data_IF_243904857360
#
_entry.id   IF_243904857360
#
_cell.length_a   1.000
_cell.length_b   1.000
_cell.length_c   1.000
_cell.angle_alpha   90.00
_cell.angle_beta   90.00
_cell.angle_gamma   90.00
#
_symmetry.space_group_name_H-M   'P 1'
#
loop_
_entity.id
_entity.type
_entity.pdbx_description
1 polymer ?
#
# COMPACT_ATOMS: atom_id res chain seq x y z
N UNK A 1 -18.23 1.05 -7.85
CA UNK A 1 -16.77 1.20 -7.48
C UNK A 1 -16.05 1.70 -8.93
N UNK A 2 -15.03 1.91 -8.37
CA UNK A 2 -14.17 3.07 -9.65
C UNK A 2 -12.77 2.03 -9.42
N UNK A 3 -12.72 1.52 -10.61
CA UNK A 3 -10.90 0.76 -10.45
C UNK A 3 -9.96 1.94 -10.45
N UNK A 4 -8.52 1.60 -9.87
CA UNK A 4 -7.51 2.42 -9.54
C UNK A 4 -7.06 3.19 -10.83
N UNK A 5 -6.35 3.99 -11.21
CA UNK A 5 -5.43 4.34 -12.12
C UNK A 5 -4.07 4.20 -11.69
N UNK A 6 -3.61 3.80 -10.77
CA UNK A 6 -2.75 3.40 -10.57
C UNK A 6 -2.87 2.73 -8.47
N UNK A 7 -1.52 1.80 -7.83
CA UNK A 7 -0.70 1.05 -7.22
C UNK A 7 -0.29 2.03 -6.19
N UNK A 8 -0.25 2.19 -4.86
CA UNK A 8 0.41 2.52 -4.05
C UNK A 8 0.95 1.13 -3.27
N UNK A 9 1.98 0.68 -2.89
CA UNK A 9 2.43 0.10 -2.07
C UNK A 9 3.63 0.58 -1.16
N UNK A 10 3.07 0.26 0.51
CA UNK A 10 3.61 0.73 1.56
C UNK A 10 4.04 -0.26 2.41
N UNK A 11 5.53 -0.18 2.93
CA UNK A 11 6.14 -1.46 3.74
C UNK A 11 6.61 0.19 4.81
N UNK A 12 6.04 -0.79 6.07
CA UNK A 12 7.09 -0.35 7.36
C UNK A 12 7.17 -0.98 8.62
N UNK A 13 7.70 -1.02 9.69
CA UNK A 13 8.03 -1.56 10.69
C UNK A 13 7.06 -0.61 12.20
N UNK A 14 7.02 -1.40 13.17
CA UNK A 14 6.42 -0.56 14.41
C UNK A 14 6.84 1.06 14.54
N UNK A 15 7.70 1.82 14.16
CA UNK A 15 8.46 3.03 14.29
C UNK A 15 7.79 3.86 13.13
N UNK A 16 7.10 2.85 12.26
CA UNK A 16 6.67 4.19 10.83
C UNK A 16 5.12 4.15 11.24
N UNK A 17 4.33 3.71 12.14
CA UNK A 17 3.24 4.19 12.49
C UNK A 17 2.82 5.63 12.27
N UNK A 18 3.90 6.53 13.06
CA UNK A 18 3.04 8.01 12.80
C UNK A 18 3.66 8.32 11.13
N UNK A 19 4.95 7.80 10.66
CA UNK A 19 4.90 8.21 8.98
C UNK A 19 3.96 8.08 8.26
N UNK A 20 2.97 6.71 8.74
CA UNK A 20 1.94 6.39 7.73
C UNK A 20 0.53 7.32 8.23
N UNK A 21 0.44 7.88 9.45
CA UNK A 21 -0.29 8.93 9.51
C UNK A 21 -0.27 10.08 8.94
N UNK A 22 1.13 10.28 8.95
CA UNK A 22 1.01 11.89 8.65
C UNK A 22 0.74 11.11 6.77
N UNK A 23 1.73 10.33 6.20
CA UNK A 23 1.23 9.96 4.62
C UNK A 23 -0.10 10.41 4.28
N UNK A 24 -1.05 8.97 5.14
CA UNK A 24 -2.52 9.05 4.40
C UNK A 24 -3.11 10.31 5.01
N UNK A 25 -3.02 11.10 6.04
CA UNK A 25 -3.55 12.49 5.99
C UNK A 25 -2.72 13.77 5.08
N UNK A 26 -1.47 13.37 4.15
CA UNK A 26 -1.70 14.00 3.33
C UNK A 26 -2.09 13.75 1.72
N UNK A 27 -3.00 12.62 2.13
CA UNK A 27 -3.44 12.52 0.46
C UNK A 27 -5.03 12.93 0.35
N UNK A 28 -5.49 13.36 -1.02
CA UNK A 28 -6.40 13.80 -1.51
C UNK A 28 -7.32 13.31 -1.39
N UNK A 29 -8.79 13.57 -1.30
CA UNK A 29 -9.86 12.70 -0.88
C UNK A 29 -9.94 11.95 -2.44
N UNK A 30 -9.97 12.86 -3.05
CA UNK A 30 -10.00 11.82 -4.74
C UNK A 30 -9.19 11.43 -5.12
N UNK A 31 -8.22 11.07 -4.61
CA UNK A 31 -7.04 10.29 -5.45
C UNK A 31 -7.66 9.18 -6.02
N UNK A 32 -7.23 9.09 -7.49
CA UNK A 32 -7.53 8.36 -8.24
C UNK A 32 -7.19 6.77 -8.47
N UNK A 33 -5.99 6.50 -7.43
CA UNK A 33 -5.64 5.42 -7.33
C UNK A 33 -5.67 4.46 -5.95
N UNK A 34 -5.03 3.44 -5.69
CA UNK A 34 -5.29 2.84 -4.20
C UNK A 34 -4.14 2.54 -3.44
N UNK A 35 -4.21 2.40 -1.98
CA UNK A 35 -3.07 2.49 -1.51
C UNK A 35 -3.30 0.84 -0.49
N UNK A 36 -2.00 -0.44 -0.74
CA UNK A 36 -1.80 -0.83 -0.25
C UNK A 36 -0.67 -0.90 0.98
N UNK A 37 -0.92 -0.99 2.56
CA UNK A 37 0.02 -1.06 3.43
C UNK A 37 0.14 -2.01 4.35
N UNK A 38 1.66 -2.52 4.42
CA UNK A 38 1.90 -3.47 5.27
C UNK A 38 2.92 -2.98 6.50
N UNK A 39 2.54 -3.16 7.57
CA UNK A 39 3.54 -2.93 8.66
C UNK A 39 3.65 -4.37 9.37
N UNK A 40 5.22 -4.77 9.61
CA UNK A 40 5.75 -5.75 9.99
C UNK A 40 4.89 -5.31 11.76
N UNK A 41 3.86 -6.25 12.35
CA UNK A 41 3.14 -7.03 13.44
C UNK A 41 3.52 -8.14 14.01
N UNK A 42 3.07 -8.80 15.42
CA UNK A 42 3.25 -9.99 15.86
C UNK A 42 1.82 -10.61 14.67
N UNK A 43 1.95 -11.73 14.65
CA UNK A 43 0.84 -12.79 14.06
C UNK A 43 0.05 -12.69 14.99
N UNK A 44 -0.03 -12.93 16.60
CA UNK A 44 -0.90 -13.25 17.71
C UNK A 44 -1.01 -11.98 17.83
N UNK A 45 -2.21 -11.38 17.61
CA UNK A 45 -3.15 -9.91 18.19
C UNK A 45 -3.63 -8.74 16.91
N UNK A 46 -4.95 -8.87 17.02
CA UNK A 46 -5.42 -7.79 16.78
C UNK A 46 -4.44 -6.30 16.69
N UNK A 47 -4.40 -5.90 14.96
CA UNK A 47 -3.96 -4.47 15.04
C UNK A 47 -4.89 -3.26 15.02
N UNK A 48 -4.87 -2.27 15.28
CA UNK A 48 -5.79 -0.91 15.32
C UNK A 48 -5.30 -0.40 13.99
N UNK A 49 -4.25 -0.36 13.72
CA UNK A 49 -4.05 0.12 11.71
C UNK A 49 -4.66 0.69 11.16
N UNK A 50 -5.74 0.06 10.94
CA UNK A 50 -6.83 0.63 10.09
C UNK A 50 -7.39 1.89 10.27
N UNK A 51 -8.01 1.52 12.12
CA UNK A 51 -9.10 2.79 12.40
C UNK A 51 -7.88 4.25 12.59
N UNK A 52 -6.75 3.36 13.23
CA UNK A 52 -5.46 4.48 13.21
C UNK A 52 -5.64 5.87 11.85
N UNK A 53 -5.08 4.77 10.44
CA UNK A 53 -5.06 5.53 9.48
C UNK A 53 -6.58 6.60 8.63
N UNK A 54 -7.58 5.63 9.29
CA UNK A 54 -8.92 5.81 9.01
C UNK A 54 -9.67 7.83 9.90
N UNK A 55 -8.64 7.47 10.82
CA UNK A 55 -8.49 8.84 11.29
C UNK A 55 -8.07 9.85 10.89
N UNK A 56 -6.81 9.64 10.44
CA UNK A 56 -5.54 10.30 10.06
C UNK A 56 -5.45 11.29 8.62
N UNK A 57 -6.46 10.27 7.69
CA UNK A 57 -6.82 11.59 6.49
C UNK A 57 -7.99 10.99 6.35
N UNK A 58 -8.15 11.20 4.69
CA UNK A 58 -9.31 11.34 4.24
C UNK A 58 -10.52 10.49 3.62
N UNK A 59 -9.22 8.82 3.15
CA UNK A 59 -9.41 8.12 2.37
C UNK A 59 -9.93 6.89 3.41
N UNK A 60 -11.05 6.25 3.33
CA UNK A 60 -11.42 4.92 4.29
C UNK A 60 -9.99 3.62 4.10
N UNK A 61 -9.67 3.50 5.63
CA UNK A 61 -8.50 2.55 5.58
C UNK A 61 -9.31 1.16 6.14
N UNK A 62 -8.90 0.23 5.99
CA UNK A 62 -9.92 -1.00 5.88
C UNK A 62 -8.54 -2.56 6.15
N UNK A 63 -8.79 -3.45 6.63
CA UNK A 63 -8.38 -4.61 6.26
C UNK A 63 -8.69 -5.02 5.06
N UNK A 64 -7.58 -5.50 4.10
CA UNK A 64 -7.57 -6.54 3.06
C UNK A 64 -8.17 -7.53 2.93
N UNK A 65 -9.46 -8.08 2.50
CA UNK A 65 -10.35 -8.75 2.20
C UNK A 65 -9.78 -9.53 0.68
N UNK A 66 -9.71 -10.74 1.22
CA UNK A 66 -9.20 -11.91 0.45
C UNK A 66 -10.38 -12.11 -1.38
N UNK A 67 -9.89 -12.07 -2.24
CA UNK A 67 -10.22 -11.56 -3.81
C UNK A 67 -10.89 -10.06 -3.92
N UNK A 68 -11.47 -9.46 -2.95
CA UNK A 68 -11.64 -7.99 -2.62
C UNK A 68 -11.06 -7.00 -4.21
N UNK A 69 -11.65 -6.70 -4.97
CA UNK A 69 -11.32 -5.90 -6.31
C UNK A 69 -10.28 -4.78 -5.04
N UNK A 70 -9.27 -3.91 -6.19
CA UNK A 70 -8.76 -2.97 -5.75
C UNK A 70 -10.00 -1.46 -6.24
N UNK A 71 -10.01 -0.50 -5.54
CA UNK A 71 -10.69 0.03 -5.56
C UNK A 71 -10.44 1.87 -5.31
N UNK A 72 -9.76 3.17 -6.66
CA UNK A 72 -9.27 4.46 -5.75
C UNK A 72 -10.06 4.48 -4.89
N UNK A 73 -9.35 5.47 -4.07
CA UNK A 73 -9.56 6.51 -3.07
C UNK A 73 -9.06 5.69 -1.47
N UNK A 74 -8.92 4.09 -1.61
CA UNK A 74 -9.20 3.26 -0.64
C UNK A 74 -7.51 3.29 -0.30
N UNK A 75 -7.61 2.78 1.25
CA UNK A 75 -6.44 2.30 1.96
C UNK A 75 -6.47 0.55 2.37
N UNK A 76 -5.94 -0.38 2.11
CA UNK A 76 -6.02 -1.42 2.16
C UNK A 76 -4.71 -1.91 3.25
N UNK A 77 -4.86 -2.19 4.66
CA UNK A 77 -3.91 -2.89 5.26
C UNK A 77 -3.95 -4.26 5.37
N UNK A 78 -2.67 -5.15 5.14
CA UNK A 78 -2.43 -6.20 5.33
C UNK A 78 -2.80 -7.05 6.90
N UNK A 79 -3.96 -7.74 7.12
CA UNK A 79 -4.18 -8.48 8.10
C UNK A 79 -2.80 -9.11 8.73
N UNK A 80 -3.04 -9.49 10.24
CA UNK A 80 -2.20 -9.86 11.01
C UNK A 80 -1.88 -11.39 10.19
N UNK A 81 -0.76 -12.04 10.58
CA UNK A 81 -1.03 -13.48 9.88
C UNK A 81 -0.70 -14.35 8.71
N UNK A 82 -1.30 -12.79 7.30
CA UNK A 82 -1.38 -13.14 5.84
C UNK A 82 -0.26 -12.30 4.83
N UNK A 83 -0.10 -12.65 4.50
CA UNK A 83 0.52 -11.73 2.88
C UNK A 83 0.34 -11.17 2.33
N UNK A 84 -0.34 -9.84 2.13
CA UNK A 84 -1.25 -9.55 1.11
C UNK A 84 -0.42 -8.86 -0.02
N UNK A 85 -0.75 -9.43 -1.05
CA UNK A 85 -0.34 -9.24 -2.82
C UNK A 85 -1.76 -8.69 -3.86
N UNK A 86 -0.96 -8.65 -4.49
CA UNK A 86 -1.86 -7.76 -5.89
C UNK A 86 -1.80 -9.20 -7.01
N UNK A 87 -3.18 -9.45 -7.15
CA UNK A 87 -2.99 -10.44 -8.71
C UNK A 87 -4.54 -9.90 -9.09
N UNK A 88 -4.55 -9.91 -10.18
CA UNK A 88 -5.40 -9.60 -11.73
C UNK A 88 -6.45 -8.58 -11.22
N UNK A 89 -5.95 -7.77 -10.63
CA UNK A 89 -7.23 -6.28 -9.94
C UNK A 89 -7.52 -6.59 -8.97
N UNK A 90 -7.30 -7.83 -8.23
CA UNK A 90 -7.57 -8.08 -6.79
C UNK A 90 -6.56 -8.22 -5.89
N UNK A 91 -7.07 -8.06 -4.58
CA UNK A 91 -6.12 -8.10 -3.28
C UNK A 91 -6.40 -9.90 -2.64
N UNK A 92 -4.78 -10.17 -2.39
CA UNK A 92 -5.24 -11.47 -2.39
C UNK A 92 -4.29 -12.07 -0.72
N UNK A 93 -4.74 -12.76 -0.13
CA UNK A 93 -4.67 -13.10 1.39
C UNK A 93 -3.95 -14.25 1.19
N UNK A 94 -2.16 -14.45 1.54
CA UNK A 94 -1.90 -15.82 1.50
C UNK A 94 -1.26 -16.22 2.81
N UNK A 95 -1.02 -17.42 3.20
CA UNK A 95 -0.62 -18.08 3.85
C UNK A 95 0.89 -18.53 3.44
N UNK A 96 1.72 -18.17 2.68
CA UNK A 96 2.60 -18.67 2.08
C UNK A 96 4.01 -18.26 2.92
N UNK A 97 4.86 -18.91 2.84
CA UNK A 97 6.20 -19.18 4.01
C UNK A 97 6.64 -17.46 4.54
N UNK A 98 7.17 -17.44 5.76
CA UNK A 98 7.39 -16.21 7.14
C UNK A 98 8.58 -15.74 5.85
N UNK A 99 8.87 -14.51 5.49
CA UNK A 99 9.62 -13.77 4.48
C UNK A 99 10.31 -12.73 5.62
N UNK A 100 11.61 -13.01 5.90
CA UNK A 100 12.63 -11.78 6.65
C UNK A 100 11.47 -12.08 8.50
N UNK A 101 11.46 -13.41 8.76
CA UNK A 101 10.84 -13.31 10.10
C UNK A 101 9.36 -13.44 10.16
N UNK A 102 8.72 -12.44 9.35
CA UNK A 102 7.21 -11.94 9.26
C UNK A 102 6.24 -12.24 8.46
N UNK A 103 5.28 -11.77 9.33
CA UNK A 103 3.85 -12.07 7.99
C UNK A 103 2.66 -11.67 8.64
N UNK A 104 1.92 -10.63 8.13
CA UNK A 104 2.69 -9.70 6.75
C UNK A 104 4.48 -9.67 6.81
N UNK A 105 5.03 -9.58 5.80
CA UNK A 105 6.11 -9.03 5.32
C UNK A 105 5.80 -8.38 4.11
N UNK A 106 6.38 -6.93 3.59
CA UNK A 106 6.56 -6.34 2.64
C UNK A 106 7.06 -7.05 1.50
N UNK A 107 8.10 -7.55 1.13
CA UNK A 107 8.74 -7.99 0.42
C UNK A 107 7.26 -8.55 -0.93
N UNK A 108 6.34 -9.54 -0.48
CA UNK A 108 5.11 -10.50 -1.10
C UNK A 108 4.06 -9.45 -1.96
N UNK A 109 4.21 -8.19 -0.89
CA UNK A 109 3.34 -7.40 -1.39
C UNK A 109 4.20 -6.31 -2.43
N UNK A 110 5.21 -5.94 -2.68
CA UNK A 110 5.96 -5.24 -3.65
C UNK A 110 6.46 -6.46 -4.70
N UNK A 111 6.80 -7.48 -4.53
CA UNK A 111 6.88 -8.57 -5.55
C UNK A 111 5.92 -8.69 -6.44
N UNK A 112 4.16 -8.51 -5.98
CA UNK A 112 3.02 -8.90 -6.66
C UNK A 112 3.07 -7.56 -7.41
N UNK A 113 2.96 -6.54 -7.14
CA UNK A 113 2.86 -5.03 -7.47
C UNK A 113 4.14 -4.90 -8.85
N UNK A 114 4.99 -5.26 -8.35
CA UNK A 114 5.88 -5.01 -9.40
C UNK A 114 5.76 -5.65 -11.18
N UNK A 115 5.32 -7.12 -10.94
CA UNK A 115 4.87 -7.70 -11.73
C UNK A 115 3.42 -6.99 -12.63
N UNK A 116 2.80 -5.64 -12.29
CA UNK A 116 2.04 -5.03 -12.87
C UNK A 116 2.45 -3.32 -13.28
N UNK A 117 4.03 -3.17 -13.09
CA UNK A 117 4.68 -1.95 -13.59
C UNK A 117 4.49 -1.03 -12.43
N UNK A 118 4.59 -1.06 -11.27
CA UNK A 118 4.09 -0.40 -10.41
C UNK A 118 5.60 -0.04 -9.65
N UNK A 119 5.98 1.35 -9.49
CA UNK A 119 7.30 1.62 -8.50
C UNK A 119 6.93 1.69 -7.07
N UNK A 120 7.06 0.83 -6.56
CA UNK A 120 7.30 0.61 -4.96
C UNK A 120 7.78 1.69 -4.11
N UNK A 121 7.25 2.73 -3.39
CA UNK A 121 7.87 3.56 -2.68
C UNK A 121 7.95 2.68 -1.28
N UNK A 122 9.44 1.81 -1.44
CA UNK A 122 10.00 1.53 -0.10
C UNK A 122 10.83 3.34 0.70
N UNK A 123 9.64 3.96 1.03
CA UNK A 123 10.60 4.52 1.97
C UNK A 123 10.67 4.12 3.21
N UNK A 124 12.05 4.58 4.38
CA UNK A 124 12.16 4.16 5.77
C UNK A 124 11.57 5.89 5.68
N UNK A 125 10.13 5.86 6.34
CA UNK A 125 9.75 7.21 6.33
C UNK A 125 10.33 7.64 7.75
N UNK A 126 11.54 8.57 8.15
CA UNK A 126 11.76 9.60 8.53
C UNK A 126 11.72 10.77 8.34
N UNK A 127 11.80 11.30 7.02
CA UNK A 127 12.04 12.66 6.70
C UNK A 127 11.25 13.40 5.16
N UNK A 128 10.67 11.76 4.61
CA UNK A 128 10.44 12.50 3.31
C UNK A 128 9.08 12.58 2.89
N UNK A 129 7.74 12.70 3.77
CA UNK A 129 6.35 12.56 3.57
C UNK A 129 6.09 13.66 2.50
N UNK A 130 6.25 14.53 2.55
CA UNK A 130 5.61 15.66 1.68
C UNK A 130 6.11 15.60 0.52
N UNK A 131 7.27 15.86 -0.01
CA UNK A 131 7.43 15.55 -1.78
C UNK A 131 7.39 13.93 -2.11
N UNK A 132 6.84 13.02 -1.49
CA UNK A 132 6.83 11.26 -2.02
C UNK A 132 5.23 11.66 -2.47
N UNK A 133 4.00 12.23 -1.93
CA UNK A 133 3.00 12.52 -1.79
C UNK A 133 2.23 13.26 -3.12
N UNK A 134 2.90 14.43 -3.06
CA UNK A 134 3.20 15.48 -4.79
C UNK A 134 3.51 14.54 -6.06
N UNK A 135 4.73 13.85 -5.93
CA UNK A 135 5.30 12.78 -6.68
C UNK A 135 4.44 11.86 -7.34
N UNK A 136 3.46 11.33 -5.93
CA UNK A 136 2.86 10.18 -6.36
C UNK A 136 1.52 10.73 -7.25
N UNK A 137 0.64 11.78 -6.35
CA UNK A 137 0.01 12.86 -7.50
C UNK A 137 -0.03 12.42 -9.10
N UNK A 138 1.00 13.26 -8.69
CA UNK A 138 1.54 13.30 -10.63
C UNK A 138 2.04 12.67 -11.35
N UNK A 139 2.80 11.54 -10.93
CA UNK A 139 2.09 9.97 -11.43
C UNK A 139 1.36 9.25 -11.86
N UNK A 140 0.46 9.15 -10.45
CA UNK A 140 -1.11 8.40 -11.12
C UNK A 140 -1.46 9.66 -12.11
N UNK A 141 -1.45 10.74 -11.93
CA UNK A 141 -2.28 11.79 -13.17
C UNK A 141 -1.41 11.31 -14.38
N UNK A 142 -0.19 11.24 -14.75
CA UNK A 142 0.47 11.03 -16.05
C UNK A 142 -0.04 9.37 -16.44
N UNK A 143 -0.37 8.37 -16.07
CA UNK A 143 -0.39 7.41 -15.93
C UNK A 143 -1.35 7.03 -17.64
N UNK A 144 -1.54 8.10 -17.98
CA UNK A 144 -2.30 7.97 -19.33
C UNK A 144 -1.18 7.74 -20.45
N UNK A 145 0.12 7.96 -20.07
CA UNK A 145 1.26 7.43 -20.86
C UNK A 145 1.47 5.78 -20.26
N UNK A 146 1.72 4.90 -21.54
CA UNK A 146 1.90 3.79 -21.08
C UNK A 146 3.80 3.65 -20.49
N UNK A 147 4.29 2.49 -19.82
CA UNK A 147 5.51 1.83 -19.08
C UNK A 147 6.70 2.48 -20.14
N UNK A 148 7.38 3.82 -19.37
CA UNK A 148 8.52 4.00 -19.88
C UNK A 148 9.29 2.73 -20.23
N UNK A 149 10.05 2.22 -21.05
CA UNK A 149 10.84 1.30 -21.30
C UNK A 149 12.53 1.08 -20.51
N UNK A 150 12.71 2.19 -19.84
CA UNK A 150 14.19 2.01 -19.39
C UNK A 150 14.18 1.66 -17.73
N UNK A 151 13.02 1.05 -17.12
CA UNK A 151 12.67 0.43 -16.02
C UNK A 151 12.58 -1.18 -16.18
N UNK A 152 13.80 -1.46 -17.00
CA UNK A 152 14.10 -3.17 -16.79
C UNK A 152 15.51 -3.41 -16.36
N UNK A 153 16.34 -2.83 -15.42
CA UNK A 153 17.30 -3.17 -15.11
C UNK A 153 17.59 -2.86 -13.44
#
# INVERSE_FOLDING_TARGET
MTEPRGIVVVGASAGGVEALRAFCGGLPADLPGAVCVVVHIPRDGGTALPNILNRSGPLPAAHAGDGAALEAGRVYVAPPNRHLLIRDGQLRLSHGPVENGHRPAADPLFGSARVRGFQPTAGRYSEAAGKTIRQLIERLGDLSGGIPEDVLQ
#
